data_IF_023229386155
#
_entry.id   IF_023229386155
#
_cell.length_a   1.000
_cell.length_b   1.000
_cell.length_c   1.000
_cell.angle_alpha   90.00
_cell.angle_beta   90.00
_cell.angle_gamma   90.00
#
_symmetry.space_group_name_H-M   'P 1'
#
loop_
_entity.id
_entity.type
_entity.pdbx_description
1 polymer ?
#
# COMPACT_ATOMS: atom_id res chain seq x y z
N UNK A 1 -42.25 11.92 -18.43
CA UNK A 1 -43.25 11.40 -19.47
C UNK A 1 -44.48 12.53 -19.96
N UNK A 2 -44.61 12.64 -21.18
CA UNK A 2 -45.66 13.19 -21.48
C UNK A 2 -46.80 11.46 -21.70
N UNK A 3 -47.33 11.25 -20.52
CA UNK A 3 -48.38 9.88 -20.43
C UNK A 3 -49.50 10.36 -21.98
N UNK A 4 -49.31 9.89 -23.00
CA UNK A 4 -50.54 10.11 -23.73
C UNK A 4 -51.84 9.32 -22.79
N UNK A 5 -52.41 10.52 -22.78
CA UNK A 5 -54.03 10.35 -22.24
C UNK A 5 -55.18 9.04 -22.80
N UNK A 6 -54.97 9.00 -21.46
CA UNK A 6 -56.15 7.27 -21.82
C UNK A 6 -57.55 7.87 -22.30
N UNK A 7 -58.06 7.99 -23.28
CA UNK A 7 -59.56 8.64 -23.83
C UNK A 7 -60.59 7.58 -23.41
N UNK A 8 -60.89 7.18 -21.78
CA UNK A 8 -61.91 6.06 -21.09
C UNK A 8 -63.12 6.34 -22.28
N UNK A 9 -63.71 7.36 -22.94
CA UNK A 9 -65.10 7.32 -23.22
C UNK A 9 -64.91 7.63 -24.72
N UNK A 10 -63.73 8.01 -25.08
CA UNK A 10 -63.87 7.80 -26.64
C UNK A 10 -63.46 6.29 -26.80
N UNK A 11 -63.35 5.42 -26.38
CA UNK A 11 -63.10 3.77 -26.10
C UNK A 11 -64.54 3.08 -26.24
N UNK A 12 -65.24 3.77 -25.23
CA UNK A 12 -66.44 3.38 -24.65
C UNK A 12 -67.25 3.18 -25.91
N UNK A 13 -67.25 4.92 -26.45
CA UNK A 13 -68.06 5.12 -27.84
C UNK A 13 -67.66 4.24 -29.23
N UNK A 14 -66.64 3.54 -28.98
CA UNK A 14 -65.83 2.51 -29.93
C UNK A 14 -66.97 1.44 -29.60
N UNK A 15 -66.53 1.23 -29.01
CA UNK A 15 -66.95 -0.43 -28.33
C UNK A 15 -68.62 -0.55 -28.24
N UNK A 16 -69.50 0.34 -28.26
CA UNK A 16 -70.80 0.42 -28.50
C UNK A 16 -71.16 0.85 -30.00
N UNK A 17 -70.69 1.63 -30.92
CA UNK A 17 -70.60 1.49 -31.99
C UNK A 17 -70.08 0.30 -32.66
N UNK A 18 -69.36 -0.71 -32.17
CA UNK A 18 -69.16 -2.15 -32.73
C UNK A 18 -69.83 -3.24 -31.89
N UNK A 19 -71.69 -2.49 -31.43
CA UNK A 19 -72.23 -3.67 -30.95
C UNK A 19 -72.42 -4.00 -29.91
N UNK A 20 -71.19 -3.78 -28.62
CA UNK A 20 -71.38 -4.06 -27.41
C UNK A 20 -72.66 -3.50 -26.67
N UNK A 21 -73.03 -3.79 -25.49
CA UNK A 21 -73.76 -3.21 -24.48
C UNK A 21 -72.84 -2.20 -24.17
N UNK A 22 -73.64 -1.06 -23.08
CA UNK A 22 -73.27 -0.16 -22.57
C UNK A 22 -72.04 -0.75 -20.96
N UNK A 23 -72.79 -1.51 -20.64
CA UNK A 23 -71.95 -2.73 -19.39
C UNK A 23 -71.00 -3.33 -19.71
N UNK A 24 -71.00 -3.86 -21.09
CA UNK A 24 -69.70 -4.72 -21.73
C UNK A 24 -68.80 -3.83 -21.63
N UNK A 25 -69.11 -2.50 -22.83
CA UNK A 25 -68.23 -1.70 -23.11
C UNK A 25 -67.32 -0.69 -21.73
N UNK A 26 -67.74 -0.44 -21.04
CA UNK A 26 -67.55 -0.15 -19.47
C UNK A 26 -66.43 -1.25 -19.03
N UNK A 27 -67.03 -2.54 -18.57
CA UNK A 27 -66.18 -3.92 -18.12
C UNK A 27 -64.94 -3.39 -18.95
N UNK A 28 -64.79 -3.43 -20.25
CA UNK A 28 -63.68 -4.05 -21.00
C UNK A 28 -62.62 -2.77 -20.86
N UNK A 29 -63.57 -1.86 -20.82
CA UNK A 29 -62.61 -0.36 -20.76
C UNK A 29 -62.19 -0.22 -19.27
N UNK A 30 -62.69 -0.55 -18.48
CA UNK A 30 -62.01 -0.35 -16.72
C UNK A 30 -61.10 -1.80 -16.91
N UNK A 31 -61.15 -2.53 -17.45
CA UNK A 31 -59.90 -3.47 -17.63
C UNK A 31 -58.37 -3.15 -18.09
N UNK A 32 -58.87 -2.38 -18.98
CA UNK A 32 -57.72 -2.14 -19.92
C UNK A 32 -57.00 -0.72 -18.75
N UNK A 33 -57.91 0.16 -18.55
CA UNK A 33 -57.83 1.22 -17.61
C UNK A 33 -56.53 0.81 -16.52
N UNK A 34 -57.41 -0.15 -15.83
CA UNK A 34 -56.71 -1.09 -14.38
C UNK A 34 -54.68 -1.67 -15.20
N UNK A 35 -55.30 -2.42 -16.09
CA UNK A 35 -53.78 -2.86 -16.15
C UNK A 35 -52.94 -2.31 -16.96
N UNK A 36 -53.27 -0.81 -17.58
CA UNK A 36 -52.42 0.17 -17.66
C UNK A 36 -51.91 0.63 -16.63
N UNK A 37 -53.10 1.14 -15.56
CA UNK A 37 -52.46 2.11 -14.48
C UNK A 37 -51.11 0.85 -13.53
N UNK A 38 -51.64 -0.33 -13.75
CA UNK A 38 -50.38 -1.30 -13.02
C UNK A 38 -49.20 -0.79 -13.64
N UNK A 39 -49.20 -1.18 -14.83
CA UNK A 39 -47.85 -1.30 -16.00
C UNK A 39 -47.24 0.03 -15.64
N UNK A 40 -47.96 1.30 -15.72
CA UNK A 40 -47.03 2.46 -15.30
C UNK A 40 -46.76 2.69 -14.10
N UNK A 41 -47.38 2.12 -12.94
CA UNK A 41 -46.97 1.91 -11.66
C UNK A 41 -45.38 1.20 -11.65
N UNK A 42 -45.27 0.16 -12.15
CA UNK A 42 -43.94 -0.13 -12.72
C UNK A 42 -42.93 0.40 -13.06
N UNK A 43 -43.12 1.23 -13.75
CA UNK A 43 -42.05 1.97 -14.56
C UNK A 43 -40.82 2.72 -13.53
N UNK A 44 -39.45 2.48 -13.80
CA UNK A 44 -38.61 3.78 -13.37
C UNK A 44 -39.03 5.09 -14.09
N UNK A 45 -39.70 6.31 -13.70
CA UNK A 45 -39.36 7.44 -14.04
C UNK A 45 -38.57 7.81 -14.36
N UNK A 46 -38.60 8.98 -15.08
CA UNK A 46 -37.31 10.07 -15.09
C UNK A 46 -36.38 10.55 -13.48
N UNK A 47 -37.56 10.84 -12.38
CA UNK A 47 -36.96 11.47 -11.29
C UNK A 47 -36.34 10.13 -10.56
N UNK A 48 -36.63 8.80 -10.66
CA UNK A 48 -36.48 8.02 -10.07
C UNK A 48 -34.89 7.68 -10.74
N UNK A 49 -34.52 7.45 -12.59
CA UNK A 49 -32.93 7.74 -12.84
C UNK A 49 -32.16 8.79 -12.25
N UNK A 50 -32.82 10.21 -11.87
CA UNK A 50 -31.85 11.34 -11.80
C UNK A 50 -31.72 11.22 -10.10
N UNK A 51 -32.37 10.09 -9.35
CA UNK A 51 -32.03 10.50 -7.77
C UNK A 51 -30.82 8.93 -7.82
N UNK A 52 -31.14 7.83 -8.94
CA UNK A 52 -30.03 6.96 -9.25
C UNK A 52 -28.57 7.59 -9.75
N UNK A 53 -28.67 8.50 -10.30
CA UNK A 53 -27.45 9.26 -10.94
C UNK A 53 -26.74 10.11 -10.19
N UNK A 54 -27.61 10.85 -9.25
CA UNK A 54 -26.77 11.46 -8.18
C UNK A 54 -26.39 10.65 -6.77
N UNK A 55 -27.14 8.98 -6.24
CA UNK A 55 -26.62 8.54 -5.77
C UNK A 55 -25.06 8.09 -5.85
N UNK A 56 -24.93 7.38 -7.22
CA UNK A 56 -24.14 7.05 -7.92
C UNK A 56 -22.65 8.00 -8.06
N UNK A 57 -23.07 9.23 -8.45
CA UNK A 57 -22.11 10.35 -8.41
C UNK A 57 -21.92 10.74 -7.08
N UNK A 58 -22.46 10.68 -5.78
CA UNK A 58 -21.77 10.85 -4.74
C UNK A 58 -20.99 9.17 -4.38
N UNK A 59 -21.50 8.48 -4.47
CA UNK A 59 -20.77 7.15 -4.12
C UNK A 59 -18.79 7.37 -5.18
N UNK A 60 -19.58 7.33 -5.86
CA UNK A 60 -17.58 7.70 -6.96
C UNK A 60 -17.51 9.02 -6.38
N UNK A 61 -17.64 10.09 -5.63
CA UNK A 61 -16.98 10.81 -5.52
C UNK A 61 -16.21 10.50 -3.85
N UNK A 62 -17.23 10.08 -2.94
CA UNK A 62 -16.47 8.83 -2.09
C UNK A 62 -15.44 7.87 -1.78
N UNK A 63 -15.92 7.25 -2.67
CA UNK A 63 -14.81 6.04 -3.01
C UNK A 63 -13.15 6.94 -3.92
N UNK A 64 -13.54 8.37 -5.01
CA UNK A 64 -12.47 8.87 -5.49
C UNK A 64 -11.62 9.31 -3.75
N UNK A 65 -12.09 10.49 -2.78
CA UNK A 65 -11.71 10.50 -1.97
C UNK A 65 -11.44 9.76 -0.82
N UNK A 66 -11.19 8.44 -0.67
CA UNK A 66 -11.47 7.46 0.13
C UNK A 66 -9.71 6.95 -0.69
N UNK A 67 -9.62 6.77 -1.93
CA UNK A 67 -8.49 6.16 -2.75
C UNK A 67 -7.37 7.20 -2.43
N UNK A 68 -7.75 8.38 -2.66
CA UNK A 68 -6.70 9.71 -2.63
C UNK A 68 -6.19 9.95 -0.75
N UNK A 69 -6.93 9.65 -0.08
CA UNK A 69 -6.39 9.44 1.48
C UNK A 69 -5.82 8.22 1.46
N UNK A 70 -6.30 7.29 0.62
CA UNK A 70 -4.64 5.61 1.02
C UNK A 70 -3.83 6.05 0.46
N UNK A 71 -4.03 6.80 -0.65
CA UNK A 71 -2.71 6.89 -1.56
C UNK A 71 -1.48 7.70 -0.98
N UNK A 72 -2.49 8.87 -0.29
CA UNK A 72 -1.28 9.88 1.20
C UNK A 72 -1.07 9.24 2.28
N UNK A 73 -1.78 8.41 2.91
CA UNK A 73 -1.36 7.25 3.64
C UNK A 73 -0.18 6.24 3.62
N UNK A 74 -0.51 5.96 2.25
CA UNK A 74 0.48 4.85 1.84
C UNK A 74 1.67 5.59 1.56
N UNK A 75 1.85 6.98 0.49
CA UNK A 75 2.72 7.67 0.56
C UNK A 75 3.58 8.31 1.93
N UNK A 76 3.32 8.50 2.61
CA UNK A 76 3.61 9.10 4.26
C UNK A 76 4.35 7.70 4.93
N UNK A 77 3.34 6.92 4.59
CA UNK A 77 4.19 5.05 5.39
C UNK A 77 5.61 5.09 4.69
N UNK A 78 5.53 5.42 3.43
CA UNK A 78 6.72 5.11 2.71
C UNK A 78 8.08 5.92 3.05
N UNK A 79 7.90 6.99 3.34
CA UNK A 79 8.71 8.37 3.34
C UNK A 79 9.09 7.87 4.59
N UNK A 80 8.52 7.62 5.82
CA UNK A 80 8.81 7.33 6.83
C UNK A 80 9.44 6.41 7.52
N UNK A 81 9.24 4.91 6.10
CA UNK A 81 10.45 3.68 6.34
C UNK A 81 11.28 4.15 5.69
N UNK A 82 11.82 4.97 4.70
CA UNK A 82 13.02 5.36 3.91
C UNK A 82 13.80 6.34 4.76
N UNK A 83 12.74 7.30 5.89
CA UNK A 83 13.60 7.97 6.67
C UNK A 83 14.23 7.20 7.91
N UNK A 84 13.75 6.09 8.38
CA UNK A 84 13.79 4.91 9.26
C UNK A 84 15.30 4.74 8.72
N UNK A 85 15.01 3.67 7.87
CA UNK A 85 16.47 2.68 6.82
C UNK A 85 17.37 4.25 6.67
N UNK A 86 17.31 5.34 6.39
CA UNK A 86 18.63 6.52 6.30
C UNK A 86 18.93 6.49 7.68
N UNK A 87 17.89 6.61 8.20
CA UNK A 87 18.85 6.69 10.41
C UNK A 87 19.52 5.24 10.41
N UNK A 88 19.54 4.05 10.04
CA UNK A 88 19.40 2.90 10.40
C UNK A 88 21.24 2.67 9.74
N UNK A 89 20.98 3.17 8.48
CA UNK A 89 22.41 2.90 7.63
C UNK A 89 23.21 3.97 8.23
N UNK A 90 23.10 5.20 8.63
CA UNK A 90 23.67 5.77 8.74
C UNK A 90 24.33 5.61 10.48
N UNK A 91 23.59 4.76 11.05
CA UNK A 91 23.82 4.17 12.61
C UNK A 91 25.24 3.43 12.73
N UNK A 92 24.43 2.24 11.24
CA UNK A 92 25.71 1.25 11.10
C UNK A 92 27.16 1.43 10.37
N UNK A 93 26.88 2.81 10.03
CA UNK A 93 28.30 3.18 9.25
C UNK A 93 28.52 3.69 10.22
N UNK A 94 28.34 4.35 11.09
CA UNK A 94 28.71 5.00 12.55
C UNK A 94 29.59 4.15 13.50
N UNK A 95 28.76 2.60 13.77
CA UNK A 95 29.42 1.62 14.38
C UNK A 95 30.37 0.73 13.92
N UNK A 96 30.26 1.07 12.43
CA UNK A 96 31.80 -0.11 11.59
C UNK A 96 32.94 0.76 11.67
N UNK A 97 32.55 2.59 11.98
CA UNK A 97 33.93 3.45 11.97
C UNK A 97 34.53 3.29 12.98
N UNK A 98 33.59 2.93 14.37
CA UNK A 98 33.96 3.05 15.32
C UNK A 98 35.07 1.32 15.81
N UNK A 99 34.42 0.86 15.06
CA UNK A 99 34.69 -1.08 15.21
C UNK A 99 36.17 -1.08 14.21
N UNK A 100 36.46 -0.62 13.60
CA UNK A 100 37.83 -0.30 12.23
C UNK A 100 38.69 0.49 13.26
N UNK A 101 38.20 1.48 13.87
CA UNK A 101 39.19 2.63 14.85
C UNK A 101 39.88 1.80 16.02
N UNK A 102 38.81 1.16 16.75
CA UNK A 102 39.14 0.23 17.81
C UNK A 102 39.95 -1.16 17.18
N UNK A 103 39.68 -1.32 15.80
CA UNK A 103 40.38 -2.68 15.54
C UNK A 103 41.87 -2.45 15.41
N UNK A 104 42.16 -0.89 14.80
CA UNK A 104 43.49 -0.24 14.01
C UNK A 104 43.90 -0.23 15.73
N UNK A 105 43.46 0.28 16.74
CA UNK A 105 44.30 0.65 17.79
C UNK A 105 44.81 -0.87 18.47
N UNK A 106 43.54 -2.20 18.27
CA UNK A 106 44.48 -3.00 18.69
C UNK A 106 45.31 -3.80 18.14
N UNK A 107 45.26 -3.65 16.80
CA UNK A 107 46.66 -4.12 16.21
C UNK A 107 47.78 -3.16 16.43
N UNK A 108 47.65 -1.90 16.57
CA UNK A 108 48.96 -1.02 17.04
C UNK A 108 49.39 -1.88 18.48
N UNK A 109 48.59 -1.90 19.52
CA UNK A 109 49.18 -2.38 21.21
C UNK A 109 49.94 -4.03 20.16
N UNK A 110 49.17 -4.61 19.43
CA UNK A 110 50.04 -6.46 19.52
C UNK A 110 51.32 -5.39 18.58
N UNK A 111 51.57 -5.28 17.83
CA UNK A 111 52.55 -4.80 17.23
C UNK A 111 53.66 -4.16 18.22
N UNK A 112 53.43 -3.22 19.22
CA UNK A 112 54.13 -3.09 20.44
C UNK A 112 54.56 -4.18 21.23
N UNK A 113 53.71 -4.89 21.53
CA UNK A 113 53.98 -6.28 22.23
C UNK A 113 54.94 -7.12 21.61
N UNK A 114 54.88 -7.40 20.47
CA UNK A 114 55.32 -8.50 19.45
C UNK A 114 56.58 -8.05 19.40
N UNK A 115 56.95 -6.45 18.74
CA UNK A 115 58.07 -5.74 18.98
C UNK A 115 59.13 -6.19 20.48
N UNK A 116 58.40 -5.57 21.34
CA UNK A 116 58.98 -5.63 22.63
C UNK A 116 59.53 -7.16 22.74
N UNK A 117 58.34 -7.73 23.35
CA UNK A 117 58.77 -9.48 23.43
C UNK A 117 59.62 -9.95 22.44
N UNK A 118 59.57 -9.82 21.38
CA UNK A 118 60.98 -10.26 20.34
C UNK A 118 61.98 -9.59 20.40
N UNK A 119 62.33 -8.52 20.57
CA UNK A 119 63.42 -7.58 21.28
C UNK A 119 64.04 -7.97 22.29
N UNK A 120 63.30 -8.38 23.09
CA UNK A 120 63.97 -8.82 24.62
C UNK A 120 64.63 -10.30 24.11
N UNK A 121 63.49 -10.92 23.51
CA UNK A 121 64.50 -12.55 22.89
C UNK A 121 65.13 -12.73 22.21
N UNK A 122 65.77 -11.65 20.82
CA UNK A 122 66.47 -11.52 20.29
C UNK A 122 67.73 -10.98 21.31
N UNK A 123 67.67 -9.74 22.15
CA UNK A 123 68.90 -9.17 22.83
C UNK A 123 69.37 -10.27 23.98
N UNK A 124 68.12 -11.30 24.46
CA UNK A 124 68.81 -12.43 25.20
C UNK A 124 69.39 -13.48 24.79
N UNK A 125 68.97 -13.71 23.19
CA UNK A 125 69.87 -15.16 22.58
C UNK A 125 71.45 -14.33 21.98
N UNK A 126 71.34 -12.98 21.74
CA UNK A 126 72.59 -12.74 21.59
C UNK A 126 73.78 -12.35 22.39
N UNK A 127 73.04 -12.26 23.42
CA UNK A 127 73.80 -12.11 25.11
C UNK A 127 74.34 -13.04 25.45
N UNK A 128 73.57 -14.67 25.28
CA UNK A 128 73.67 -15.99 25.53
C UNK A 128 74.85 -16.73 24.27
N UNK A 129 74.92 -16.00 22.93
CA UNK A 129 76.32 -16.22 22.22
C UNK A 129 76.77 -15.73 22.42
N UNK A 130 77.31 -14.32 22.99
CA UNK A 130 78.57 -13.50 23.26
C UNK A 130 79.08 -14.55 24.57
N UNK A 131 78.19 -14.84 25.89
CA UNK A 131 78.81 -15.40 27.31
C UNK A 131 79.49 -17.18 26.86
N UNK A 132 79.02 -17.65 25.56
CA UNK A 132 79.16 -18.71 25.22
C UNK A 132 80.43 -19.01 24.58
N UNK A 133 80.88 -17.72 22.92
CA UNK A 133 81.77 -17.65 22.85
C UNK A 133 83.15 -17.47 23.94
N UNK A 134 82.72 -16.38 24.57
CA UNK A 134 84.08 -16.10 25.55
C UNK A 134 84.03 -17.01 26.29
N UNK A 135 83.41 -18.09 26.71
CA UNK A 135 83.28 -18.93 27.74
C UNK A 135 84.20 -20.54 27.03
N UNK A 136 83.86 -20.88 25.59
CA UNK A 136 84.54 -21.69 25.11
C UNK A 136 86.07 -21.56 25.16
N UNK A 137 86.71 -22.97 25.72
CA UNK A 137 88.53 -23.17 25.53
C UNK A 137 88.98 -23.03 24.21
N UNK A 138 89.98 -22.63 23.75
CA UNK A 138 90.69 -22.96 22.47
C UNK A 138 90.64 -23.62 21.89
N UNK A 139 90.03 -24.16 20.68
CA UNK A 139 89.92 -25.08 20.29
C UNK A 139 91.57 -25.49 19.72
N UNK A 140 92.37 -26.79 20.11
CA UNK A 140 93.37 -26.68 20.51
C UNK A 140 93.92 -27.03 18.93
N UNK A 141 94.96 -26.33 18.50
CA UNK A 141 95.77 -26.76 17.26
C UNK A 141 97.11 -27.63 18.09
#
# INVERSE_FOLDING_TARGET
MTAVAFDTYALVRRLKASGLSEDQAEAITGVLRDGRESDLASLATKVDLRESEVALRSDLRETENRLKTDLRETKDRLDAKISDLSHKLADLSHRMDLGLAAGRADLKLLEQRMVVKLGTLAAAGVGILIAAIRYLPPAGH
#
